data_IF_465965837551
#
_entry.id   IF_465965837551
#
_cell.length_a   1.000
_cell.length_b   1.000
_cell.length_c   1.000
_cell.angle_alpha   90.00
_cell.angle_beta   90.00
_cell.angle_gamma   90.00
#
_symmetry.space_group_name_H-M   'P 1'
#
loop_
_entity.id
_entity.type
_entity.pdbx_description
1 polymer ?
#
# COMPACT_ATOMS: atom_id res chain seq x y z
N UNK A 1 -34.40 -12.83 -25.98
CA UNK A 1 -33.10 -12.49 -27.00
C UNK A 1 -32.05 -13.39 -26.87
N UNK A 2 -31.06 -13.49 -27.66
CA UNK A 2 -29.57 -14.10 -27.63
C UNK A 2 -28.74 -13.02 -26.38
N UNK A 3 -29.21 -11.98 -26.63
CA UNK A 3 -28.54 -11.05 -25.47
C UNK A 3 -29.18 -10.94 -24.42
N UNK A 4 -30.26 -11.12 -23.87
CA UNK A 4 -30.78 -11.64 -22.38
C UNK A 4 -30.33 -12.47 -22.61
N UNK A 5 -29.96 -14.03 -22.83
CA UNK A 5 -29.17 -15.16 -22.34
C UNK A 5 -27.74 -14.71 -21.91
N UNK A 6 -26.72 -14.12 -22.89
CA UNK A 6 -25.96 -13.61 -22.59
C UNK A 6 -25.92 -12.84 -21.29
N UNK A 7 -26.61 -11.81 -20.85
CA UNK A 7 -26.53 -11.09 -19.77
C UNK A 7 -26.99 -12.05 -18.28
N UNK A 8 -27.62 -13.06 -18.20
CA UNK A 8 -28.21 -13.94 -17.44
C UNK A 8 -26.87 -14.96 -17.36
N UNK A 9 -26.29 -15.87 -17.98
CA UNK A 9 -25.31 -15.92 -18.13
C UNK A 9 -23.92 -15.56 -17.17
N UNK A 10 -23.76 -14.49 -17.94
CA UNK A 10 -22.56 -13.55 -17.56
C UNK A 10 -22.73 -13.23 -15.65
N UNK A 11 -24.12 -12.70 -15.53
CA UNK A 11 -24.56 -12.60 -14.16
C UNK A 11 -24.22 -13.93 -13.24
N UNK A 12 -24.50 -15.07 -13.57
CA UNK A 12 -24.73 -16.25 -13.06
C UNK A 12 -23.12 -16.91 -12.55
N UNK A 13 -22.34 -16.53 -13.97
CA UNK A 13 -20.69 -16.79 -13.98
C UNK A 13 -20.18 -16.07 -12.74
N UNK A 14 -20.51 -14.61 -12.82
CA UNK A 14 -20.07 -13.49 -12.10
C UNK A 14 -20.14 -13.87 -10.39
N UNK A 15 -21.46 -15.12 -10.13
CA UNK A 15 -21.96 -15.11 -8.89
C UNK A 15 -21.51 -16.44 -8.31
N UNK A 16 -21.14 -17.38 -9.42
CA UNK A 16 -20.05 -18.40 -8.81
C UNK A 16 -18.99 -17.67 -9.26
N UNK A 17 -18.33 -17.20 -9.67
CA UNK A 17 -17.18 -16.89 -9.18
C UNK A 17 -16.61 -16.20 -7.87
N UNK A 18 -17.64 -15.44 -7.33
CA UNK A 18 -17.87 -14.82 -5.92
C UNK A 18 -17.66 -15.72 -4.89
N UNK A 19 -18.32 -16.78 -5.29
CA UNK A 19 -18.85 -18.20 -4.47
C UNK A 19 -17.16 -18.51 -4.32
N UNK A 20 -16.75 -18.92 -5.02
CA UNK A 20 -15.12 -19.63 -5.21
C UNK A 20 -14.32 -18.55 -4.77
N UNK A 21 -14.63 -17.59 -4.74
CA UNK A 21 -13.15 -16.58 -3.83
C UNK A 21 -13.70 -16.40 -2.10
N UNK A 22 -14.96 -16.49 -2.18
CA UNK A 22 -15.13 -16.68 -0.39
C UNK A 22 -15.02 -17.97 -0.04
N UNK A 23 -14.94 -19.02 -1.02
CA UNK A 23 -14.06 -20.79 -0.37
C UNK A 23 -12.60 -20.09 -0.20
N UNK A 24 -12.47 -20.00 -0.72
CA UNK A 24 -10.76 -19.77 -1.03
C UNK A 24 -10.41 -18.74 0.03
N UNK A 25 -11.38 -17.43 0.29
CA UNK A 25 -11.06 -16.94 1.33
C UNK A 25 -10.94 -17.79 2.54
N UNK A 26 -12.22 -18.67 2.88
CA UNK A 26 -12.58 -19.60 4.21
C UNK A 26 -11.52 -20.57 3.89
N UNK A 27 -11.14 -21.07 3.10
CA UNK A 27 -10.22 -21.95 3.45
C UNK A 27 -8.37 -21.25 4.16
N UNK A 28 -8.51 -20.04 3.57
CA UNK A 28 -6.98 -19.45 3.95
C UNK A 28 -7.33 -19.36 5.57
N UNK A 29 -8.66 -18.82 6.07
CA UNK A 29 -8.59 -18.36 7.09
C UNK A 29 -8.64 -19.53 8.13
N UNK A 30 -9.75 -20.58 7.40
CA UNK A 30 -8.70 -21.95 8.20
C UNK A 30 -7.74 -22.36 8.36
N UNK A 31 -6.52 -22.11 7.51
CA UNK A 31 -5.00 -22.53 7.57
C UNK A 31 -4.46 -21.38 8.34
N UNK A 32 -4.74 -20.61 8.48
CA UNK A 32 -4.65 -19.62 9.67
C UNK A 32 -4.56 -19.70 10.85
N UNK A 33 -5.99 -20.15 11.34
CA UNK A 33 -6.52 -20.56 12.58
C UNK A 33 -6.06 -21.96 12.66
N UNK A 34 -5.55 -22.90 12.15
CA UNK A 34 -4.98 -24.16 12.68
C UNK A 34 -4.18 -23.85 12.82
N UNK A 35 -2.98 -22.66 12.26
CA UNK A 35 -1.50 -22.42 12.74
C UNK A 35 -2.18 -22.03 13.78
N UNK A 36 -2.53 -20.79 13.96
CA UNK A 36 -2.76 -20.21 15.52
C UNK A 36 -3.02 -21.36 16.70
N UNK A 37 -3.87 -21.94 16.72
CA UNK A 37 -4.44 -22.82 17.50
C UNK A 37 -2.82 -23.88 17.96
N UNK A 38 -2.41 -24.53 16.73
CA UNK A 38 -1.20 -25.14 16.96
C UNK A 38 0.36 -24.76 17.75
N UNK A 39 0.43 -23.66 16.67
CA UNK A 39 1.67 -22.98 16.84
C UNK A 39 1.33 -21.72 17.72
N UNK A 40 0.57 -21.49 18.11
CA UNK A 40 -0.11 -20.01 18.77
C UNK A 40 0.42 -19.07 18.40
N UNK A 41 1.45 -18.62 17.00
CA UNK A 41 1.91 -17.29 16.42
C UNK A 41 2.17 -17.74 14.86
N UNK A 42 2.31 -16.72 14.02
CA UNK A 42 3.03 -17.10 12.86
C UNK A 42 3.66 -15.99 12.92
N UNK A 43 5.04 -16.46 12.64
CA UNK A 43 6.06 -15.81 12.02
C UNK A 43 6.66 -16.10 10.89
N UNK A 44 6.29 -16.83 10.56
CA UNK A 44 7.24 -17.01 8.56
C UNK A 44 6.22 -17.88 7.73
N UNK A 45 5.89 -17.33 6.65
CA UNK A 45 5.20 -17.98 5.47
C UNK A 45 5.99 -19.33 5.30
N UNK A 46 7.09 -19.43 5.38
CA UNK A 46 7.70 -21.14 5.44
C UNK A 46 6.91 -22.30 6.96
N UNK A 47 6.65 -21.60 7.36
CA UNK A 47 5.76 -22.86 8.27
C UNK A 47 4.54 -23.55 7.60
N UNK A 48 4.11 -22.78 6.31
CA UNK A 48 3.11 -23.40 5.61
C UNK A 48 2.01 -22.87 5.26
N UNK A 49 1.34 -21.78 6.02
CA UNK A 49 0.51 -20.93 5.74
C UNK A 49 0.38 -19.38 4.85
N UNK A 50 1.81 -19.32 4.56
CA UNK A 50 1.69 -18.66 2.97
C UNK A 50 1.67 -19.17 1.88
N UNK A 51 1.36 -20.68 1.89
CA UNK A 51 0.36 -21.32 0.72
C UNK A 51 -0.77 -21.77 1.36
N UNK A 52 -1.75 -21.70 1.66
CA UNK A 52 -2.74 -22.41 2.02
C UNK A 52 -3.72 -23.39 1.29
N UNK A 53 -3.90 -22.98 0.15
CA UNK A 53 -3.95 -24.22 -0.84
C UNK A 53 -3.35 -25.10 -1.44
N UNK A 54 -1.51 -24.79 -0.91
CA UNK A 54 -0.84 -26.04 -1.06
C UNK A 54 -1.30 -27.18 0.42
N UNK A 55 -0.92 -26.12 1.30
CA UNK A 55 -0.74 -26.81 2.73
C UNK A 55 -2.36 -27.55 2.87
N UNK A 56 -3.32 -27.09 3.00
CA UNK A 56 -4.63 -28.07 2.37
C UNK A 56 -4.93 -29.20 1.92
N UNK A 57 -4.37 -29.08 0.65
CA UNK A 57 -4.20 -29.77 -0.21
C UNK A 57 -5.85 -29.67 -1.18
N UNK A 58 -6.41 -28.93 -0.61
CA UNK A 58 -8.11 -28.39 -1.21
C UNK A 58 -8.18 -27.46 -2.47
N UNK A 59 -9.10 -28.48 -3.77
CA UNK A 59 -9.09 -27.42 -4.91
C UNK A 59 -10.57 -27.47 -5.18
N UNK A 60 -10.96 -26.55 -6.10
CA UNK A 60 -12.47 -25.98 -6.83
C UNK A 60 -13.07 -27.15 -6.90
N UNK A 61 -14.00 -27.78 -6.95
CA UNK A 61 -14.75 -28.74 -6.84
C UNK A 61 -15.01 -28.61 -8.73
N UNK A 62 -15.24 -27.71 -9.60
CA UNK A 62 -15.27 -27.26 -10.77
C UNK A 62 -13.60 -27.21 -11.35
N UNK A 63 -13.34 -28.42 -12.23
CA UNK A 63 -12.06 -28.39 -12.71
C UNK A 63 -11.80 -26.76 -13.50
N UNK A 64 -12.42 -26.33 -14.07
CA UNK A 64 -12.40 -25.18 -15.08
C UNK A 64 -11.95 -23.56 -13.89
N UNK A 65 -12.11 -23.76 -12.97
CA UNK A 65 -11.99 -22.85 -11.81
C UNK A 65 -10.38 -23.17 -11.89
N UNK A 66 -10.00 -21.73 -11.11
CA UNK A 66 -8.74 -21.90 -10.57
C UNK A 66 -8.45 -20.79 -9.39
N UNK A 67 -7.80 -21.36 -8.28
CA UNK A 67 -7.88 -20.59 -6.87
C UNK A 67 -6.57 -19.74 -7.14
N UNK A 68 -6.47 -18.74 -6.76
CA UNK A 68 -5.07 -17.83 -5.98
C UNK A 68 -4.89 -17.22 -5.05
N UNK A 69 -4.36 -17.60 -3.91
CA UNK A 69 -4.25 -16.98 -2.66
C UNK A 69 -2.71 -15.85 -2.56
N UNK A 70 -2.58 -14.67 -2.05
CA UNK A 70 -1.97 -14.56 -1.41
C UNK A 70 -1.96 -13.70 -0.21
N UNK A 71 -0.90 -14.04 0.54
CA UNK A 71 -1.68 -13.42 1.96
C UNK A 71 0.20 -12.44 2.09
N UNK A 72 -0.36 -11.61 2.47
CA UNK A 72 0.93 -10.06 2.84
C UNK A 72 1.09 -10.18 4.47
N UNK A 73 2.32 -10.38 5.06
CA UNK A 73 2.29 -9.94 6.35
C UNK A 73 2.50 -8.75 6.86
N UNK A 74 1.32 -7.93 6.97
CA UNK A 74 1.53 -6.36 6.81
C UNK A 74 2.55 -6.13 8.60
N UNK A 75 2.53 -6.92 9.75
CA UNK A 75 3.84 -7.12 10.38
C UNK A 75 5.21 -7.14 10.32
N UNK A 76 5.45 -7.62 8.73
CA UNK A 76 6.63 -7.13 8.25
C UNK A 76 6.90 -5.53 7.95
N UNK A 77 6.32 -4.96 7.79
CA UNK A 77 6.08 -3.62 7.47
C UNK A 77 6.52 -2.34 8.97
N UNK A 78 6.86 -1.54 8.02
CA UNK A 78 6.66 -0.20 9.45
C UNK A 78 5.57 0.50 9.29
N UNK A 79 5.41 0.53 10.80
CA UNK A 79 3.48 1.33 11.26
C UNK A 79 4.30 2.49 10.16
N UNK A 80 3.72 3.31 9.20
CA UNK A 80 3.66 4.70 9.37
C UNK A 80 3.44 5.90 10.52
N UNK A 81 2.96 5.50 11.65
CA UNK A 81 2.20 6.07 12.57
C UNK A 81 3.63 6.10 13.66
N UNK A 82 4.56 5.07 13.63
CA UNK A 82 5.66 5.09 14.83
C UNK A 82 7.21 5.46 13.88
N UNK A 83 7.35 6.03 12.95
CA UNK A 83 8.34 5.79 12.07
C UNK A 83 9.13 7.68 12.82
N UNK A 84 10.40 7.66 12.11
CA UNK A 84 10.83 9.31 13.01
C UNK A 84 10.77 9.97 11.50
N UNK A 85 10.17 11.44 11.46
CA UNK A 85 10.84 12.13 10.52
C UNK A 85 12.00 12.23 10.06
N UNK A 86 12.86 12.07 10.50
CA UNK A 86 14.58 12.05 9.91
C UNK A 86 14.68 10.54 8.76
N UNK A 87 13.79 9.21 8.88
CA UNK A 87 13.99 8.20 8.53
C UNK A 87 13.29 8.37 7.21
N UNK A 88 12.26 8.82 7.46
CA UNK A 88 11.29 8.99 6.40
C UNK A 88 11.33 10.15 5.33
N UNK A 89 12.18 11.60 5.80
CA UNK A 89 12.51 12.04 4.94
C UNK A 89 13.96 11.56 3.93
N UNK A 90 14.72 11.07 4.37
CA UNK A 90 15.92 9.81 3.70
C UNK A 90 14.89 9.23 3.31
N UNK A 91 14.15 8.03 3.40
CA UNK A 91 13.34 7.73 2.51
C UNK A 91 12.72 8.01 1.47
N UNK A 92 12.74 9.35 1.15
CA UNK A 92 11.85 10.22 0.49
C UNK A 92 12.99 10.38 -0.37
N UNK A 93 14.28 10.95 0.32
CA UNK A 93 15.30 11.25 -0.69
C UNK A 93 16.25 10.63 -1.76
N UNK A 94 15.92 9.20 -1.13
CA UNK A 94 16.28 7.64 -1.81
C UNK A 94 15.88 7.43 -2.89
N UNK A 95 14.23 7.65 -2.92
CA UNK A 95 13.75 8.03 -3.83
C UNK A 95 13.81 8.76 -5.02
N UNK A 96 13.98 10.30 -4.65
CA UNK A 96 14.02 10.81 -5.31
C UNK A 96 15.44 10.74 -6.54
N UNK A 97 16.59 10.19 -5.78
CA UNK A 97 17.58 10.34 -5.91
C UNK A 97 18.17 10.09 -7.41
N UNK A 98 17.13 9.22 -7.95
CA UNK A 98 17.30 8.32 -9.47
C UNK A 98 18.53 8.10 -9.61
N UNK A 99 19.30 7.08 -8.70
CA UNK A 99 20.56 6.60 -9.06
C UNK A 99 21.67 7.71 -8.74
N UNK A 100 21.20 8.95 -8.57
CA UNK A 100 22.28 9.83 -8.10
C UNK A 100 22.66 10.14 -6.99
N UNK A 101 23.65 11.43 -6.42
CA UNK A 101 23.83 11.62 -5.08
C UNK A 101 22.22 11.73 -4.52
N UNK A 102 22.38 11.25 -3.60
CA UNK A 102 20.78 11.77 -2.66
C UNK A 102 21.15 12.86 -1.42
N UNK A 103 20.55 13.81 -1.57
CA UNK A 103 20.63 14.96 -0.52
C UNK A 103 19.54 14.58 0.12
N UNK A 104 20.10 15.17 1.43
CA UNK A 104 18.57 14.90 2.78
C UNK A 104 17.85 15.52 2.42
N UNK A 105 17.94 16.98 2.18
CA UNK A 105 16.93 17.56 1.93
C UNK A 105 16.02 17.75 1.02
N UNK A 106 16.26 16.28 -0.24
CA UNK A 106 15.13 16.23 -1.22
C UNK A 106 13.97 15.58 -0.85
N UNK A 107 13.97 15.13 0.19
CA UNK A 107 13.16 14.46 0.99
C UNK A 107 11.68 15.19 1.86
N UNK A 108 12.11 16.32 2.35
CA UNK A 108 11.83 17.19 3.39
C UNK A 108 10.47 17.86 2.77
N UNK A 109 10.15 18.17 1.13
CA UNK A 109 9.02 18.37 0.97
C UNK A 109 7.55 17.86 0.66
N UNK A 110 8.36 16.28 0.47
CA UNK A 110 6.98 15.25 1.22
C UNK A 110 7.02 14.87 2.01
N UNK A 111 8.20 14.67 2.84
CA UNK A 111 7.81 14.99 4.50
C UNK A 111 6.47 15.93 4.83
N UNK A 112 6.81 16.95 4.34
CA UNK A 112 6.21 18.69 4.94
C UNK A 112 4.70 18.45 4.49
N UNK A 113 4.56 18.48 2.96
CA UNK A 113 2.87 17.90 2.43
C UNK A 113 2.18 17.09 3.13
N UNK A 114 2.89 15.87 3.40
CA UNK A 114 2.67 14.89 4.10
C UNK A 114 1.81 14.80 5.16
N UNK A 115 2.45 15.94 6.30
CA UNK A 115 2.36 16.01 7.39
C UNK A 115 1.57 17.35 7.39
N UNK A 116 1.07 18.14 6.62
CA UNK A 116 0.21 19.06 6.20
C UNK A 116 -0.97 18.83 6.02
N UNK A 117 -0.95 17.50 5.54
CA UNK A 117 -2.30 17.05 5.14
C UNK A 117 -3.31 16.35 6.43
N UNK A 118 -2.36 16.09 7.17
CA UNK A 118 -2.91 15.09 7.92
C UNK A 118 -3.26 15.82 9.57
N UNK A 119 -2.48 17.07 9.66
CA UNK A 119 -3.29 17.95 11.08
C UNK A 119 -3.86 18.91 10.75
N UNK A 120 -4.58 19.46 11.53
CA UNK A 120 -5.78 20.46 11.65
C UNK A 120 -5.89 21.85 11.44
N UNK A 121 -4.53 22.09 11.62
CA UNK A 121 -4.08 23.64 11.62
C UNK A 121 -3.64 23.86 10.42
N UNK A 122 -3.66 25.32 9.82
CA UNK A 122 -3.42 26.11 8.89
C UNK A 122 -1.82 26.39 8.33
N UNK A 123 -1.35 25.89 9.45
CA UNK A 123 0.36 26.31 9.46
C UNK A 123 1.06 25.79 8.81
N UNK A 124 1.41 26.07 7.45
CA UNK A 124 1.99 25.47 6.37
C UNK A 124 3.75 25.11 6.86
N UNK A 125 4.23 24.00 6.73
CA UNK A 125 5.45 23.85 6.44
C UNK A 125 6.42 24.43 5.69
N UNK A 126 7.84 24.47 5.96
CA UNK A 126 8.32 25.08 4.74
C UNK A 126 8.36 25.01 3.47
N UNK A 127 7.87 23.45 3.44
CA UNK A 127 8.37 22.94 1.94
C UNK A 127 6.58 22.44 1.45
N UNK A 128 5.76 22.54 2.86
CA UNK A 128 4.69 21.80 2.54
C UNK A 128 3.32 22.60 2.07
N UNK A 129 1.97 21.97 2.10
CA UNK A 129 0.87 23.01 1.65
C UNK A 129 -0.06 22.16 2.29
N UNK A 130 -0.89 23.66 2.95
CA UNK A 130 -2.15 23.39 3.28
C UNK A 130 -3.80 24.10 2.62
N UNK A 131 -4.57 24.50 2.56
CA UNK A 131 -5.88 24.78 1.77
C UNK A 131 -6.10 25.54 0.78
N UNK A 132 -5.37 26.82 1.31
CA UNK A 132 -4.96 27.73 -0.17
C UNK A 132 -3.95 27.01 -1.15
N UNK A 133 -3.25 26.42 -0.75
CA UNK A 133 -2.55 25.29 -2.40
C UNK A 133 -3.62 24.71 -2.81
N UNK A 134 -4.80 23.64 -2.40
CA UNK A 134 -5.33 22.94 -2.69
C UNK A 134 -6.65 23.43 -3.38
N UNK A 135 -6.79 24.69 -2.87
CA UNK A 135 -8.16 25.86 -3.33
C UNK A 135 -8.09 25.90 -5.08
N UNK A 136 -6.47 26.27 -4.98
CA UNK A 136 -6.08 27.09 -6.10
C UNK A 136 -6.01 26.00 -7.69
N UNK A 137 -6.02 24.89 -7.06
CA UNK A 137 -6.05 23.50 -7.95
C UNK A 137 -7.05 23.98 -9.44
N UNK A 138 -6.87 22.95 -10.02
CA UNK A 138 -8.08 23.50 -11.29
C UNK A 138 -9.23 22.55 -10.82
N UNK A 139 -8.99 21.71 -10.15
CA UNK A 139 -9.79 20.96 -9.47
C UNK A 139 -9.87 21.18 -7.88
N UNK A 140 -10.26 22.30 -7.30
CA UNK A 140 -10.04 22.35 -5.74
C UNK A 140 -10.95 21.42 -4.99
N UNK A 141 -10.05 21.07 -3.62
CA UNK A 141 -10.35 20.63 -2.80
C UNK A 141 -9.65 20.93 -1.61
N UNK A 142 -9.94 20.48 0.17
CA UNK A 142 -9.44 20.77 1.01
C UNK A 142 -8.64 19.27 1.57
N UNK A 143 -7.77 20.02 2.70
CA UNK A 143 -6.87 18.91 3.14
C UNK A 143 -8.24 18.02 4.28
N UNK A 144 -7.72 16.86 4.44
CA UNK A 144 -8.70 16.06 5.68
C UNK A 144 -8.71 16.27 6.80
N UNK A 145 -7.20 17.07 7.21
CA UNK A 145 -6.81 17.43 8.91
C UNK A 145 -6.90 16.20 9.31
N UNK A 146 -6.66 14.98 9.06
CA UNK A 146 -7.17 13.86 9.52
C UNK A 146 -5.66 13.06 9.21
N UNK A 147 -5.55 11.76 10.25
CA UNK A 147 -4.42 10.75 9.55
C UNK A 147 -4.69 10.16 8.49
N UNK A 148 -3.56 10.04 7.59
CA UNK A 148 -3.80 9.07 6.22
C UNK A 148 -4.23 7.61 6.63
N UNK A 149 -5.14 7.29 5.62
CA UNK A 149 -6.61 5.66 6.21
C UNK A 149 -5.66 4.82 5.05
N UNK A 150 -5.17 5.84 3.47
CA UNK A 150 -5.01 4.72 2.73
C UNK A 150 -3.72 5.10 1.59
N UNK A 151 -3.45 4.23 1.03
CA UNK A 151 -2.20 4.76 -0.28
C UNK A 151 -2.87 5.47 -1.05
N UNK A 152 -4.22 5.49 -1.15
CA UNK A 152 -4.68 6.16 -2.95
C UNK A 152 -5.27 7.67 -2.03
N UNK A 153 -4.95 7.89 -0.88
CA UNK A 153 -4.91 9.16 -0.28
C UNK A 153 -3.54 10.47 -0.96
N UNK A 154 -2.32 9.54 -1.19
CA UNK A 154 -1.25 9.89 -2.01
C UNK A 154 -1.32 10.69 -3.02
N UNK A 155 -2.53 10.21 -3.81
CA UNK A 155 -2.81 11.00 -5.25
C UNK A 155 -3.28 12.57 -5.48
N UNK A 156 -3.68 13.08 -4.06
CA UNK A 156 -4.22 14.07 -3.99
C UNK A 156 -3.28 15.25 -2.83
N UNK A 157 -2.17 14.37 -2.31
CA UNK A 157 -0.94 15.42 -1.92
C UNK A 157 -0.07 15.97 -2.59
N UNK A 158 0.33 17.21 -2.40
CA UNK A 158 1.61 18.02 -3.35
C UNK A 158 2.33 17.39 -3.41
N UNK A 159 3.40 16.91 -4.51
CA UNK A 159 4.91 16.01 -4.57
C UNK A 159 4.25 14.67 -5.34
N UNK A 160 3.19 14.01 -4.44
CA UNK A 160 3.44 12.63 -4.68
C UNK A 160 2.76 12.39 -6.24
N UNK A 161 1.63 12.87 -6.81
CA UNK A 161 1.40 13.06 -8.11
C UNK A 161 2.02 13.91 -8.82
N UNK A 162 2.17 13.31 -10.09
CA UNK A 162 2.89 14.18 -10.83
C UNK A 162 2.14 15.56 -11.45
N UNK A 163 2.42 16.76 -11.51
CA UNK A 163 2.21 17.77 -11.54
C UNK A 163 3.29 18.96 -12.95
N UNK A 164 2.64 18.79 -14.15
CA UNK A 164 3.44 19.55 -15.30
C UNK A 164 4.13 20.78 -14.81
N UNK A 165 3.12 21.05 -14.04
CA UNK A 165 4.18 23.16 -13.66
C UNK A 165 5.34 22.75 -12.86
N UNK A 166 5.42 21.56 -11.92
CA UNK A 166 6.30 21.42 -11.21
C UNK A 166 7.40 20.04 -11.51
N UNK A 167 7.34 19.45 -12.55
CA UNK A 167 7.96 18.19 -12.82
C UNK A 167 9.02 17.87 -12.21
N UNK A 168 9.37 18.23 -11.68
CA UNK A 168 11.00 18.25 -10.98
C UNK A 168 10.97 17.85 -9.62
N UNK A 169 9.40 18.27 -8.65
CA UNK A 169 9.52 18.07 -7.17
C UNK A 169 8.27 17.35 -7.08
N UNK A 170 7.55 16.82 -8.27
CA UNK A 170 6.30 16.25 -8.02
C UNK A 170 6.42 14.55 -9.01
N UNK A 171 5.46 13.92 -8.94
CA UNK A 171 5.19 12.54 -9.10
C UNK A 171 6.37 11.32 -8.46
N UNK A 172 6.47 11.20 -7.39
CA UNK A 172 7.19 10.26 -6.93
C UNK A 172 6.55 9.05 -6.57
N UNK A 173 5.30 9.06 -6.90
CA UNK A 173 4.45 8.20 -6.28
C UNK A 173 3.64 7.95 -7.58
N UNK A 174 3.09 8.82 -8.25
CA UNK A 174 2.09 8.77 -9.82
C UNK A 174 2.97 9.61 -11.09
N UNK A 175 2.89 8.90 -11.87
CA UNK A 175 3.43 9.58 -13.00
C UNK A 175 2.43 10.27 -13.94
N UNK A 176 3.23 11.13 -14.69
CA UNK A 176 1.97 11.77 -15.39
C UNK A 176 0.85 11.37 -16.43
N UNK A 177 0.43 9.80 -16.68
CA UNK A 177 -0.35 9.01 -17.11
C UNK A 177 -1.32 8.43 -15.54
N UNK A 178 -1.08 9.25 -14.57
CA UNK A 178 -1.26 8.78 -13.22
C UNK A 178 -1.64 6.98 -12.64
N UNK A 179 -0.48 6.41 -13.72
CA UNK A 179 0.07 5.04 -12.83
C UNK A 179 0.82 5.24 -11.50
N UNK A 180 0.94 4.13 -11.20
CA UNK A 180 2.06 4.35 -9.93
C UNK A 180 3.03 3.67 -10.48
N UNK A 181 4.36 4.31 -9.35
CA UNK A 181 5.61 4.14 -10.59
C UNK A 181 6.48 3.01 -9.26
N UNK A 182 7.44 2.99 -9.73
CA UNK A 182 8.31 1.73 -8.58
C UNK A 182 8.56 2.36 -6.87
N UNK A 183 8.67 3.57 -6.53
CA UNK A 183 8.61 4.13 -5.47
C UNK A 183 7.09 4.09 -4.73
N UNK A 184 6.04 3.90 -5.25
CA UNK A 184 4.13 4.08 -4.45
C UNK A 184 4.73 2.24 -4.31
N UNK A 185 4.95 1.69 -5.10
CA UNK A 185 5.15 -0.07 -4.90
C UNK A 185 6.46 -0.62 -3.65
N UNK A 186 7.41 0.25 -3.59
CA UNK A 186 8.40 0.17 -2.91
C UNK A 186 7.61 0.50 -1.49
N UNK A 187 6.66 2.00 -1.26
CA UNK A 187 6.78 2.69 -0.24
C UNK A 187 5.45 1.88 0.83
N UNK A 188 4.54 1.17 -0.55
CA UNK A 188 3.68 0.34 -0.26
C UNK A 188 3.68 -1.10 0.83
N UNK A 189 4.79 -1.54 -0.18
CA UNK A 189 5.81 -3.06 0.38
C UNK A 189 6.44 -2.66 2.09
N UNK A 190 6.89 -1.54 2.02
CA UNK A 190 7.84 -1.21 3.21
C UNK A 190 6.63 -0.61 4.36
N UNK A 191 5.88 0.04 4.10
CA UNK A 191 4.69 0.81 5.33
C UNK A 191 3.55 -0.07 5.70
N UNK A 192 2.71 0.36 6.25
CA UNK A 192 1.55 0.66 6.70
C UNK A 192 0.74 0.92 7.75
N UNK A 193 -0.55 1.10 7.72
CA UNK A 193 -1.67 1.89 7.93
C UNK A 193 -2.46 0.60 9.05
N UNK A 194 -2.01 -0.42 9.03
CA UNK A 194 -3.10 -1.64 9.41
C UNK A 194 -2.14 -2.33 10.69
N UNK A 195 -1.30 -1.75 11.24
CA UNK A 195 -0.53 -2.50 12.36
C UNK A 195 0.00 -1.76 13.40
N UNK A 196 0.18 -1.75 14.50
CA UNK A 196 1.03 -0.68 15.42
C UNK A 196 2.28 -1.04 16.47
N UNK A 197 2.52 -2.55 15.91
CA UNK A 197 3.73 -3.36 16.54
C UNK A 197 4.88 -3.30 16.23
N UNK A 198 6.15 -4.08 16.98
CA UNK A 198 7.04 -4.07 16.31
C UNK A 198 7.17 -4.94 15.11
N UNK A 199 8.35 -4.61 14.12
CA UNK A 199 8.23 -4.72 12.59
C UNK A 199 9.15 -6.50 12.70
N UNK A 200 7.80 -7.72 11.91
CA UNK A 200 8.25 -8.80 12.07
C UNK A 200 9.90 -9.14 10.74
N UNK A 201 10.75 -8.82 11.25
CA UNK A 201 12.24 -9.64 10.51
C UNK A 201 11.79 -10.28 9.52
N UNK A 202 11.44 -11.32 9.82
CA UNK A 202 10.92 -12.71 8.91
C UNK A 202 10.17 -12.51 7.73
N UNK A 203 9.56 -11.38 7.79
CA UNK A 203 8.65 -11.13 6.51
C UNK A 203 8.97 -9.51 6.00
N UNK A 204 9.66 -9.23 6.73
CA UNK A 204 10.38 -7.53 6.15
C UNK A 204 10.99 -7.67 4.48
N UNK A 205 10.56 -6.91 3.97
CA UNK A 205 10.87 -6.53 2.70
C UNK A 205 12.33 -6.03 2.32
N UNK A 206 13.23 -6.62 1.41
CA UNK A 206 14.89 -6.47 1.64
C UNK A 206 15.02 -5.36 1.33
N UNK A 207 14.06 -4.55 0.76
CA UNK A 207 14.83 -3.43 0.54
C UNK A 207 14.38 -2.10 1.95
N UNK A 208 13.33 -2.64 2.75
CA UNK A 208 13.53 -2.02 4.06
C UNK A 208 14.31 -2.87 5.28
N UNK A 209 14.55 -4.01 4.92
CA UNK A 209 15.90 -3.82 5.43
C UNK A 209 17.16 -3.73 5.15
N UNK A 210 17.39 -3.20 3.86
CA UNK A 210 18.34 -2.52 3.48
C UNK A 210 18.49 -1.01 3.90
N UNK A 211 17.56 -0.30 3.85
CA UNK A 211 17.35 0.89 3.99
C UNK A 211 17.98 0.92 5.64
N UNK A 212 17.27 0.08 6.75
CA UNK A 212 17.67 0.50 7.65
C UNK A 212 19.24 0.16 8.83
N UNK A 213 19.45 -1.14 8.14
CA UNK A 213 20.34 -1.80 8.04
C UNK A 213 21.76 -1.67 7.21
N UNK A 214 22.03 -0.60 6.34
CA UNK A 214 22.75 -0.65 5.38
C UNK A 214 23.81 -0.73 4.63
#
# INVERSE_FOLDING_TARGET
TVQELRHVSQFHRRDDLRMHAYSALDLAVGVLNEFMIVEKTLYDPSQGWGNPLSYSGISPLDPTVKWSISLIDESGKVPISSIQEKDLVSFFAIMRADGSFVDEDDGQPFFDSMMDWQDADEDERDEGAEDDFYEDLDSPYFTPGRKIENFEEFRMIKGFAFDEDDPRESGIFYNENGSETIHMKNFRDCFSFFHEGPVNINTAPAYLIKFFCG
#
